data_IF_202993541626
#
_entry.id   IF_202993541626
#
_cell.length_a   1.000
_cell.length_b   1.000
_cell.length_c   1.000
_cell.angle_alpha   90.00
_cell.angle_beta   90.00
_cell.angle_gamma   90.00
#
_symmetry.space_group_name_H-M   'P 1'
#
loop_
_entity.id
_entity.type
_entity.pdbx_description
1 polymer ?
#
# COMPACT_ATOMS: atom_id res chain seq x y z
N UNK A 1 -0.94 -26.79 18.25
CA UNK A 1 -1.39 -25.28 18.72
C UNK A 1 -0.95 -24.28 17.85
N UNK A 2 -2.12 -23.75 17.05
CA UNK A 2 -1.79 -22.40 15.99
C UNK A 2 -1.43 -21.70 17.00
N UNK A 3 -0.31 -21.22 15.55
CA UNK A 3 0.36 -19.68 15.63
C UNK A 3 -0.50 -18.85 16.04
N UNK A 4 -0.26 -17.57 15.88
CA UNK A 4 -1.39 -16.42 15.84
C UNK A 4 -0.21 -15.59 15.14
N UNK A 5 -0.77 -15.58 13.70
CA UNK A 5 -0.10 -14.25 12.89
C UNK A 5 -1.52 -13.92 12.25
N UNK A 6 -2.25 -13.23 13.30
CA UNK A 6 -3.13 -12.07 12.33
C UNK A 6 -2.39 -10.90 11.71
N UNK A 7 -2.45 -10.81 10.53
CA UNK A 7 -1.74 -9.77 10.15
C UNK A 7 -2.42 -8.32 10.25
N UNK A 8 -1.70 -7.29 10.87
CA UNK A 8 -2.03 -6.03 11.15
C UNK A 8 -2.23 -5.44 9.48
N UNK A 9 -3.34 -5.33 8.86
CA UNK A 9 -3.89 -4.68 7.47
C UNK A 9 -4.61 -3.29 8.23
N UNK A 10 -3.92 -2.34 8.67
CA UNK A 10 -4.45 -1.03 8.86
C UNK A 10 -5.22 -0.55 7.37
N UNK A 11 -6.00 0.02 7.31
CA UNK A 11 -6.37 1.21 6.30
C UNK A 11 -6.55 2.03 6.94
N UNK A 12 -5.51 3.05 6.81
CA UNK A 12 -5.35 4.40 6.91
C UNK A 12 -6.48 5.37 5.97
N UNK A 13 -7.86 5.81 5.97
CA UNK A 13 -8.94 6.34 5.51
C UNK A 13 -7.97 8.11 6.07
N UNK A 14 -7.51 8.44 4.80
CA UNK A 14 -7.78 10.02 5.19
C UNK A 14 -8.65 10.57 4.24
N UNK A 15 -9.71 11.09 4.67
CA UNK A 15 -11.01 11.76 4.33
C UNK A 15 -10.53 12.63 3.08
N UNK A 16 -11.28 12.68 1.88
CA UNK A 16 -11.35 13.26 0.78
C UNK A 16 -12.59 14.34 0.80
N UNK A 17 -12.71 15.64 0.69
CA UNK A 17 -13.98 16.58 0.89
C UNK A 17 -14.23 16.36 -0.56
N UNK A 18 -15.94 16.40 -0.83
CA UNK A 18 -16.45 16.49 -2.04
C UNK A 18 -16.18 17.35 -2.71
N UNK A 19 -16.42 17.20 -4.08
CA UNK A 19 -15.56 18.33 -5.17
C UNK A 19 -16.35 19.65 -5.34
N UNK A 20 -15.59 20.65 -4.49
CA UNK A 20 -16.01 21.98 -4.71
C UNK A 20 -16.04 22.96 -3.85
N UNK A 21 -15.11 22.68 -2.82
CA UNK A 21 -14.21 23.50 -1.72
C UNK A 21 -13.06 23.96 -1.79
N UNK A 22 -12.67 25.04 -1.62
CA UNK A 22 -11.28 25.60 -1.38
C UNK A 22 -10.53 24.72 -0.95
N UNK A 23 -8.97 24.77 -1.97
CA UNK A 23 -8.02 23.41 -1.32
C UNK A 23 -7.34 24.17 -0.11
N UNK A 24 -7.91 23.85 1.08
CA UNK A 24 -7.07 23.56 1.83
C UNK A 24 -6.45 22.26 2.31
N UNK A 25 -5.30 21.62 1.83
CA UNK A 25 -4.69 20.53 2.69
C UNK A 25 -4.21 20.72 3.76
N UNK A 26 -4.56 20.87 4.76
CA UNK A 26 -4.60 20.67 6.16
C UNK A 26 -2.56 20.26 6.62
N UNK A 27 -1.75 19.50 5.17
CA UNK A 27 -0.82 18.77 5.88
C UNK A 27 -0.05 18.21 4.23
N UNK A 28 0.29 19.54 3.82
CA UNK A 28 1.58 18.98 3.03
C UNK A 28 2.67 19.48 3.96
N UNK A 29 3.70 18.11 4.04
CA UNK A 29 4.99 18.88 4.20
C UNK A 29 5.60 20.05 3.66
N UNK A 30 5.78 21.26 4.35
CA UNK A 30 6.47 22.51 3.96
C UNK A 30 7.90 22.49 3.66
N UNK A 31 8.51 21.46 4.18
CA UNK A 31 9.68 21.71 5.03
C UNK A 31 10.16 19.99 4.09
N UNK A 32 11.64 20.20 3.92
CA UNK A 32 12.46 19.18 3.96
C UNK A 32 12.78 17.99 4.72
N UNK A 33 12.26 18.93 6.09
CA UNK A 33 12.85 17.76 7.27
C UNK A 33 11.36 17.00 7.72
N UNK A 34 10.40 17.53 7.19
CA UNK A 34 8.83 17.15 7.56
C UNK A 34 8.88 15.70 6.12
N UNK A 35 9.30 15.81 5.33
CA UNK A 35 9.24 15.11 3.70
C UNK A 35 10.25 13.95 4.87
N UNK A 36 11.66 14.55 5.04
CA UNK A 36 12.48 13.38 5.66
C UNK A 36 12.17 12.61 6.79
N UNK A 37 11.80 13.03 7.59
CA UNK A 37 10.75 12.74 8.68
C UNK A 37 9.81 11.70 8.32
N UNK A 38 9.31 11.54 7.39
CA UNK A 38 7.77 11.03 7.17
C UNK A 38 8.44 9.58 5.88
N UNK A 39 9.91 9.39 5.57
CA UNK A 39 10.28 8.54 4.85
C UNK A 39 11.56 7.60 5.19
N UNK A 40 11.95 8.17 6.77
CA UNK A 40 13.13 7.49 7.21
C UNK A 40 12.52 6.72 9.10
N UNK A 41 13.46 5.80 9.28
CA UNK A 41 13.45 5.17 10.66
C UNK A 41 14.60 5.27 11.20
N UNK A 42 15.08 5.55 12.33
CA UNK A 42 16.16 5.31 13.05
C UNK A 42 16.30 3.92 12.97
N UNK A 43 17.97 3.07 13.06
CA UNK A 43 18.29 1.66 12.79
C UNK A 43 18.39 1.93 14.59
N UNK A 44 19.24 0.60 14.97
CA UNK A 44 19.94 0.29 16.00
C UNK A 44 20.55 0.65 16.64
N UNK A 45 21.20 1.93 15.48
CA UNK A 45 22.42 2.78 16.16
C UNK A 45 21.58 4.16 16.12
N UNK A 46 20.56 4.73 16.13
CA UNK A 46 19.78 5.68 16.07
C UNK A 46 20.39 6.73 14.46
N UNK A 47 20.57 6.04 13.32
CA UNK A 47 20.97 6.30 12.32
C UNK A 47 19.88 6.32 11.32
N UNK A 48 19.16 7.63 10.37
CA UNK A 48 18.25 7.66 9.83
C UNK A 48 18.09 6.49 8.91
N UNK A 49 17.44 5.81 8.26
CA UNK A 49 17.39 4.86 6.93
C UNK A 49 16.08 4.98 6.03
N UNK A 50 16.14 5.15 5.28
CA UNK A 50 15.25 5.38 4.16
C UNK A 50 14.34 3.72 3.95
N UNK A 51 13.64 3.52 4.98
CA UNK A 51 13.09 2.29 5.34
C UNK A 51 11.33 2.17 4.98
N UNK A 52 10.52 3.81 4.46
CA UNK A 52 9.65 3.55 3.92
C UNK A 52 9.09 3.67 2.75
N UNK A 53 8.31 3.59 1.86
CA UNK A 53 8.24 3.76 0.55
C UNK A 53 6.27 3.91 0.40
N UNK A 54 6.36 4.64 -0.76
CA UNK A 54 4.79 5.20 -1.54
C UNK A 54 4.79 4.68 -2.47
N UNK A 55 4.01 3.59 -2.59
CA UNK A 55 3.99 3.24 -4.14
C UNK A 55 2.79 3.75 -4.65
N UNK A 56 2.61 4.42 -6.30
CA UNK A 56 1.51 4.74 -6.75
C UNK A 56 1.07 3.82 -7.85
N UNK A 57 -0.18 3.23 -7.78
CA UNK A 57 -0.23 1.57 -8.59
C UNK A 57 -0.83 1.94 -9.67
N UNK A 58 -1.34 3.61 -9.51
CA UNK A 58 -1.50 3.84 -11.28
C UNK A 58 -1.10 3.85 -12.25
N UNK A 59 0.60 4.62 -11.86
CA UNK A 59 1.68 4.47 -12.66
C UNK A 59 1.87 3.06 -13.72
N UNK A 60 1.41 2.20 -12.79
CA UNK A 60 1.84 0.84 -13.37
C UNK A 60 0.74 0.10 -14.41
N UNK A 61 0.02 0.72 -14.50
CA UNK A 61 -1.22 0.85 -15.38
C UNK A 61 -0.63 1.08 -17.15
N UNK A 62 -1.19 -0.07 -18.36
CA UNK A 62 -0.06 0.75 -19.42
C UNK A 62 -1.70 0.34 -20.09
N UNK A 63 -1.84 1.44 -20.91
CA UNK A 63 -3.22 1.82 -21.68
C UNK A 63 -4.20 2.06 -21.47
N UNK A 64 -5.14 1.37 -21.97
CA UNK A 64 -6.98 1.58 -21.33
C UNK A 64 -6.95 0.59 -20.51
N UNK A 65 -6.52 -0.55 -19.91
CA UNK A 65 -6.11 -1.60 -19.04
C UNK A 65 -7.80 -1.31 -18.61
N UNK A 66 -8.54 -2.54 -17.82
CA UNK A 66 -9.73 -1.96 -16.69
C UNK A 66 -9.26 -2.58 -15.68
N UNK A 67 -7.83 -2.95 -15.59
CA UNK A 67 -7.83 -3.66 -13.69
C UNK A 67 -6.42 -3.80 -14.00
N UNK A 68 -5.81 -3.77 -12.77
CA UNK A 68 -4.15 -4.01 -12.67
C UNK A 68 -4.43 -5.60 -12.78
N UNK A 69 -3.01 -6.13 -13.36
CA UNK A 69 -2.89 -7.63 -13.11
C UNK A 69 -1.93 -8.16 -11.88
N UNK A 70 -1.79 -9.49 -12.38
CA UNK A 70 -0.83 -10.04 -11.57
C UNK A 70 0.74 -9.55 -12.01
N UNK A 71 0.99 -9.78 -13.35
CA UNK A 71 2.18 -9.44 -13.97
C UNK A 71 2.65 -7.53 -13.50
N UNK A 72 1.60 -7.15 -13.42
CA UNK A 72 2.05 -5.92 -13.03
C UNK A 72 2.23 -5.59 -11.34
N UNK A 73 1.54 -6.47 -10.67
CA UNK A 73 1.80 -6.84 -9.45
C UNK A 73 2.88 -6.98 -9.33
N UNK A 74 3.52 -7.71 -9.72
CA UNK A 74 5.09 -8.33 -9.41
C UNK A 74 6.12 -7.56 -10.00
N UNK A 75 5.83 -6.41 -10.95
CA UNK A 75 6.94 -5.81 -11.61
C UNK A 75 6.79 -3.84 -10.24
N UNK A 76 5.90 -3.98 -9.60
CA UNK A 76 5.55 -3.41 -9.12
C UNK A 76 6.11 -3.45 -7.41
N UNK A 77 5.78 -4.80 -7.00
CA UNK A 77 6.81 -5.24 -5.52
C UNK A 77 7.98 -5.58 -5.98
N UNK A 78 8.67 -5.51 -7.19
CA UNK A 78 10.37 -5.73 -7.44
C UNK A 78 10.87 -4.47 -6.64
N UNK A 79 11.74 -5.26 -6.20
CA UNK A 79 12.73 -4.16 -5.11
C UNK A 79 12.03 -3.47 -4.12
N UNK A 80 11.21 -3.76 -3.80
CA UNK A 80 10.31 -3.55 -2.29
C UNK A 80 10.60 -4.42 -1.23
N UNK A 81 11.36 -5.31 -1.59
CA UNK A 81 11.77 -5.75 -0.01
C UNK A 81 12.72 -5.54 0.64
N UNK A 82 13.31 -4.11 0.37
CA UNK A 82 14.44 -3.30 1.00
C UNK A 82 14.11 -2.52 1.99
N UNK A 83 12.57 -1.94 1.52
CA UNK A 83 11.81 -1.48 2.80
C UNK A 83 10.75 -2.19 3.91
N UNK A 84 11.04 -1.43 4.84
CA UNK A 84 10.00 -2.11 6.12
C UNK A 84 8.50 -1.82 6.04
N UNK A 85 8.31 -0.64 5.61
CA UNK A 85 6.89 -0.24 5.63
C UNK A 85 6.88 0.16 4.03
N UNK A 86 5.15 -0.24 3.54
CA UNK A 86 5.56 0.36 1.82
C UNK A 86 3.63 0.17 1.89
N UNK A 87 3.78 1.70 1.55
CA UNK A 87 2.28 1.90 1.55
C UNK A 87 1.56 1.84 -0.14
N UNK A 88 0.46 1.45 -0.27
CA UNK A 88 0.07 1.12 -1.64
C UNK A 88 -1.08 2.35 -1.88
N UNK A 89 -0.63 2.76 -2.98
CA UNK A 89 -1.38 3.85 -3.38
C UNK A 89 -2.50 3.85 -4.15
N UNK A 90 -4.21 3.51 -4.30
CA UNK A 90 -4.64 3.05 -5.76
C UNK A 90 -5.54 4.10 -6.06
N UNK A 91 -5.10 5.67 -5.80
CA UNK A 91 -5.67 6.56 -5.99
C UNK A 91 -5.61 6.35 -7.88
N UNK A 92 -6.61 7.06 -8.75
CA UNK A 92 -7.06 6.18 -10.37
C UNK A 92 -6.75 4.93 -10.72
N UNK A 93 -6.77 4.52 -10.05
CA UNK A 93 -6.98 2.96 -10.16
C UNK A 93 -8.51 2.49 -10.12
N UNK A 94 -9.23 1.92 -11.30
CA UNK A 94 -10.86 1.60 -11.46
C UNK A 94 -10.89 0.35 -10.58
N UNK A 95 -9.98 -0.50 -10.70
CA UNK A 95 -10.05 -1.82 -10.40
C UNK A 95 -8.53 -2.68 -10.16
N UNK A 96 -8.81 -3.52 -9.48
CA UNK A 96 -7.81 -4.59 -9.70
C UNK A 96 -8.24 -6.63 -9.47
N UNK A 97 -7.03 -6.95 -10.19
CA UNK A 97 -7.85 -8.32 -10.46
C UNK A 97 -7.54 -9.30 -9.14
N UNK A 98 -7.91 -10.03 -9.05
CA UNK A 98 -7.41 -11.27 -7.87
C UNK A 98 -6.22 -11.55 -8.11
N UNK A 99 -5.58 -11.86 -9.20
CA UNK A 99 -3.99 -12.22 -9.03
C UNK A 99 -3.14 -11.23 -8.66
N UNK A 100 -3.81 -9.62 -8.41
CA UNK A 100 -2.85 -8.52 -8.03
C UNK A 100 -3.19 -8.93 -6.22
N UNK A 101 -3.79 -8.80 -6.27
CA UNK A 101 -4.49 -8.69 -4.45
C UNK A 101 -3.88 -10.15 -3.94
N UNK A 102 -3.57 -11.90 -4.68
CA UNK A 102 -2.69 -12.59 -4.21
C UNK A 102 -1.79 -12.67 -4.17
N UNK A 103 -1.07 -11.77 -5.21
CA UNK A 103 0.68 -11.76 -5.36
C UNK A 103 0.66 -10.19 -4.04
N UNK A 104 0.50 -9.23 -4.01
CA UNK A 104 0.48 -8.33 -2.92
C UNK A 104 0.46 -9.00 -1.46
N UNK A 105 -0.45 -9.66 -1.01
CA UNK A 105 -1.43 -9.73 0.03
C UNK A 105 -0.63 -11.20 0.57
N UNK A 106 -0.68 -12.42 -0.30
CA UNK A 106 -0.20 -13.60 0.20
C UNK A 106 1.11 -14.15 -0.25
N UNK A 107 1.19 -13.99 -1.69
CA UNK A 107 2.54 -14.30 -2.17
C UNK A 107 4.13 -13.25 -1.56
N UNK A 108 3.54 -11.86 -1.71
CA UNK A 108 4.58 -11.34 -1.58
C UNK A 108 4.94 -11.12 0.40
N UNK A 109 3.86 -11.03 1.08
CA UNK A 109 3.71 -11.00 2.51
C UNK A 109 4.34 -12.46 3.20
N UNK A 110 3.82 -13.38 2.30
CA UNK A 110 4.42 -14.64 2.83
C UNK A 110 6.07 -15.15 2.70
N UNK A 111 6.24 -14.39 1.20
CA UNK A 111 7.69 -14.20 1.21
C UNK A 111 8.50 -13.35 2.20
N UNK A 112 7.92 -12.33 2.34
CA UNK A 112 8.61 -11.17 3.36
C UNK A 112 7.72 -10.91 4.54
N UNK A 113 7.64 -12.11 5.20
CA UNK A 113 6.73 -11.81 6.66
C UNK A 113 6.93 -10.19 7.58
N UNK A 114 8.19 -9.83 7.93
CA UNK A 114 8.49 -8.82 8.39
C UNK A 114 8.09 -7.27 8.15
N UNK A 115 7.54 -7.36 6.75
CA UNK A 115 7.30 -6.55 5.79
C UNK A 115 6.16 -6.17 6.29
N UNK A 116 5.80 -4.79 6.57
CA UNK A 116 3.94 -3.78 7.18
C UNK A 116 3.62 -3.32 6.02
N UNK A 117 2.87 -3.80 5.21
CA UNK A 117 2.18 -3.56 3.90
C UNK A 117 0.60 -3.25 4.02
N UNK A 118 0.33 -1.40 3.89
CA UNK A 118 -0.79 -0.81 3.99
C UNK A 118 -1.12 0.15 2.89
N UNK A 119 -2.45 0.19 2.53
CA UNK A 119 -2.98 0.80 0.98
C UNK A 119 -3.76 2.23 1.76
N UNK A 120 -4.13 2.68 0.47
CA UNK A 120 -4.81 3.97 0.66
C UNK A 120 -5.31 4.15 -0.48
N UNK A 121 -6.54 5.02 0.11
CA UNK A 121 -7.32 5.74 -1.64
C UNK A 121 -7.21 4.55 -2.59
N UNK A 122 -7.92 3.22 -1.89
CA UNK A 122 -8.70 2.60 -2.51
C UNK A 122 -10.30 3.18 -2.53
N UNK A 123 -10.69 2.69 -3.89
CA UNK A 123 -12.57 2.72 -4.01
C UNK A 123 -12.90 1.41 -3.90
N UNK A 124 -13.99 1.24 -3.87
CA UNK A 124 -14.98 0.00 -3.10
C UNK A 124 -14.66 -0.93 -4.09
N UNK A 125 -14.09 -0.84 -5.45
CA UNK A 125 -13.91 -2.04 -6.27
C UNK A 125 -12.89 -2.71 -6.01
N UNK A 126 -11.65 -2.00 -5.32
CA UNK A 126 -10.78 -2.01 -5.04
C UNK A 126 -11.17 -2.91 -3.62
N UNK A 127 -11.32 -2.24 -2.40
CA UNK A 127 -11.40 -2.84 -1.69
C UNK A 127 -12.02 -4.02 -1.40
N UNK A 128 -13.27 -4.47 -1.93
CA UNK A 128 -13.82 -5.33 -2.58
C UNK A 128 -13.07 -6.58 -2.42
N UNK A 129 -12.15 -6.43 -3.76
CA UNK A 129 -11.22 -7.30 -4.18
C UNK A 129 -10.09 -7.48 -3.02
N UNK A 130 -9.78 -6.49 -2.58
CA UNK A 130 -8.81 -6.52 -0.93
C UNK A 130 -9.52 -7.45 -0.23
N UNK A 131 -10.79 -7.14 0.20
CA UNK A 131 -11.69 -7.83 1.30
C UNK A 131 -11.68 -9.82 0.83
N UNK A 132 -11.89 -9.96 -0.22
CA UNK A 132 -12.44 -10.87 -0.69
C UNK A 132 -10.96 -11.87 -0.80
N UNK A 133 -9.64 -11.36 -0.90
CA UNK A 133 -8.72 -11.76 -1.49
C UNK A 133 -7.32 -12.36 -0.05
N UNK A 134 -8.07 -11.57 0.94
CA UNK A 134 -7.52 -11.91 2.22
C UNK A 134 -8.31 -12.98 2.69
N UNK A 135 -7.58 -14.10 3.33
CA UNK A 135 -7.66 -15.59 4.05
C UNK A 135 -8.73 -14.84 5.20
N UNK A 136 -10.14 -15.32 5.69
CA UNK A 136 -10.61 -15.32 6.18
C UNK A 136 -10.41 -15.94 7.71
N UNK A 137 -10.11 -15.45 8.57
CA UNK A 137 -9.75 -15.98 9.82
C UNK A 137 -11.23 -16.94 10.27
N UNK A 138 -10.70 -18.10 10.22
CA UNK A 138 -11.48 -18.97 9.99
C UNK A 138 -13.05 -18.98 11.02
N UNK A 139 -13.84 -18.88 10.81
CA UNK A 139 -15.26 -19.13 11.53
C UNK A 139 -15.63 -20.34 11.75
#
# INVERSE_FOLDING_TARGET
MPSATSAKIFSTTINQPAAGGNWSIPYLPSTLAEVFKQFTTLDAEEIPRFDKTHIIVALAKQGDERYVSRSQAKRILSGLEQFNEIVINFKNVPSVGQGFIDEVFRVFHNRYPDKIITYRNANENVTFMIERGLPTADK
#
